data_IF_540850612203
#
_entry.id   IF_540850612203
#
_cell.length_a   1.000
_cell.length_b   1.000
_cell.length_c   1.000
_cell.angle_alpha   90.00
_cell.angle_beta   90.00
_cell.angle_gamma   90.00
#
_symmetry.space_group_name_H-M   'P 1'
#
loop_
_entity.id
_entity.type
_entity.pdbx_description
1 polymer ?
#
# COMPACT_ATOMS: atom_id res chain seq x y z
N UNK A 1 -8.28 3.42 -14.51
CA UNK A 1 -8.51 2.17 -14.12
C UNK A 1 -7.96 0.86 -15.82
N UNK A 2 -6.98 1.61 -16.09
CA UNK A 2 -6.25 0.69 -17.42
C UNK A 2 -5.27 -0.66 -16.84
N UNK A 3 -4.70 -0.48 -15.43
CA UNK A 3 -3.80 -1.52 -15.04
C UNK A 3 -4.97 -2.19 -14.04
N UNK A 4 -6.07 -1.96 -14.04
CA UNK A 4 -6.99 -3.05 -13.19
C UNK A 4 -7.84 -3.50 -14.00
N UNK A 5 -7.94 -3.43 -15.60
CA UNK A 5 -8.05 -4.31 -16.92
C UNK A 5 -6.83 -5.64 -16.99
N UNK A 6 -5.91 -4.96 -16.65
CA UNK A 6 -4.63 -6.08 -16.93
C UNK A 6 -4.40 -6.51 -15.76
N UNK A 7 -4.58 -6.54 -14.62
CA UNK A 7 -5.01 -7.41 -13.51
C UNK A 7 -5.76 -8.39 -13.29
N UNK A 8 -7.23 -8.39 -13.83
CA UNK A 8 -8.00 -9.32 -13.70
C UNK A 8 -9.08 -9.70 -14.70
N UNK A 9 -9.48 -11.16 -15.24
CA UNK A 9 -10.66 -11.49 -15.86
C UNK A 9 -11.12 -10.52 -15.96
N UNK A 10 -12.11 -10.36 -17.21
CA UNK A 10 -13.59 -9.21 -17.52
C UNK A 10 -14.01 -10.00 -16.46
N UNK A 11 -15.06 -11.15 -16.68
CA UNK A 11 -15.84 -11.19 -15.43
C UNK A 11 -15.78 -10.59 -14.17
N UNK A 12 -14.54 -10.74 -13.27
CA UNK A 12 -13.74 -10.72 -12.23
C UNK A 12 -14.40 -9.04 -12.12
N UNK A 13 -13.65 -8.45 -13.31
CA UNK A 13 -13.63 -7.03 -13.63
C UNK A 13 -14.77 -6.39 -13.59
N UNK A 14 -16.33 -6.97 -14.14
CA UNK A 14 -17.43 -6.65 -14.22
C UNK A 14 -18.01 -6.91 -12.96
N UNK A 15 -17.69 -8.03 -12.30
CA UNK A 15 -18.46 -8.16 -10.96
C UNK A 15 -17.83 -6.98 -9.82
N UNK A 16 -16.94 -6.60 -10.10
CA UNK A 16 -16.00 -5.90 -9.15
C UNK A 16 -16.38 -3.94 -9.29
N UNK A 17 -16.48 -3.78 -10.99
CA UNK A 17 -16.42 -2.14 -10.86
C UNK A 17 -17.43 -2.95 -12.54
N UNK A 18 -18.68 -2.24 -12.55
CA UNK A 18 -19.85 -2.55 -13.31
C UNK A 18 -19.27 -1.82 -14.78
N UNK A 19 -19.70 -2.59 -15.84
CA UNK A 19 -19.06 -1.49 -16.81
C UNK A 19 -19.33 -0.17 -17.41
N UNK A 20 -20.94 0.16 -16.77
CA UNK A 20 -21.08 1.67 -17.17
C UNK A 20 -20.68 2.36 -15.95
N UNK A 21 -20.30 2.14 -15.03
CA UNK A 21 -19.01 2.63 -13.90
C UNK A 21 -17.86 2.98 -14.51
N UNK A 22 -17.39 1.48 -15.01
CA UNK A 22 -15.47 1.99 -15.65
C UNK A 22 -15.80 3.31 -16.91
N UNK A 23 -16.70 3.21 -17.85
CA UNK A 23 -17.13 4.29 -19.06
C UNK A 23 -17.47 5.65 -18.21
N UNK A 24 -18.06 5.48 -17.70
CA UNK A 24 -18.06 6.94 -16.63
C UNK A 24 -17.09 7.64 -15.95
N UNK A 25 -16.71 6.55 -15.42
CA UNK A 25 -15.20 7.32 -14.53
C UNK A 25 -14.09 7.36 -15.83
N UNK A 26 -13.98 6.98 -16.92
CA UNK A 26 -13.10 7.51 -17.59
C UNK A 26 -13.31 8.77 -18.33
N UNK A 27 -14.29 8.85 -18.74
CA UNK A 27 -15.23 10.10 -18.97
C UNK A 27 -14.70 11.37 -18.12
N UNK A 28 -15.45 11.16 -16.79
CA UNK A 28 -15.03 11.92 -15.52
C UNK A 28 -13.61 12.23 -15.59
N UNK A 29 -12.49 11.31 -16.09
CA UNK A 29 -10.85 11.86 -15.66
C UNK A 29 -10.72 12.75 -16.78
N UNK A 30 -11.43 11.95 -18.00
CA UNK A 30 -11.00 12.83 -19.45
C UNK A 30 -11.34 14.24 -19.59
N UNK A 31 -12.91 14.38 -18.82
CA UNK A 31 -13.08 15.87 -18.55
C UNK A 31 -12.03 16.39 -17.16
N UNK A 32 -11.82 15.92 -16.33
CA UNK A 32 -11.05 16.59 -15.35
C UNK A 32 -9.75 17.13 -15.97
N UNK A 33 -8.85 16.07 -16.76
CA UNK A 33 -7.67 16.44 -17.15
C UNK A 33 -7.90 17.44 -18.35
N UNK A 34 -8.76 17.35 -18.95
CA UNK A 34 -8.91 19.11 -19.93
C UNK A 34 -9.02 20.26 -19.35
N UNK A 35 -9.51 20.29 -17.83
CA UNK A 35 -9.79 21.43 -16.76
C UNK A 35 -8.25 21.33 -16.27
N UNK A 36 -7.56 19.98 -15.87
CA UNK A 36 -6.43 20.73 -15.75
C UNK A 36 -5.05 19.57 -15.72
N UNK A 37 -4.61 20.75 -17.02
CA UNK A 37 -3.65 20.02 -17.71
C UNK A 37 -2.34 20.01 -17.30
N UNK A 38 -2.09 21.03 -16.49
CA UNK A 38 -0.89 20.88 -15.88
C UNK A 38 -0.15 19.94 -14.28
N UNK A 39 -2.22 19.12 -14.41
CA UNK A 39 -2.13 18.09 -13.23
C UNK A 39 -1.37 16.85 -13.05
N UNK A 40 -0.31 16.72 -12.33
CA UNK A 40 0.48 15.68 -12.57
C UNK A 40 -0.31 15.00 -11.42
N UNK A 41 -1.07 12.75 -11.43
CA UNK A 41 -1.61 12.69 -10.38
C UNK A 41 -0.25 11.87 -10.11
N UNK A 42 0.34 12.62 -8.68
CA UNK A 42 1.17 11.80 -8.12
C UNK A 42 1.05 11.38 -6.93
N UNK A 43 -0.39 10.61 -6.69
CA UNK A 43 -1.12 9.52 -5.64
C UNK A 43 -1.88 8.69 -6.58
N UNK A 44 -1.43 7.57 -6.77
CA UNK A 44 -2.33 6.48 -7.42
C UNK A 44 -2.45 5.45 -6.60
N UNK A 45 -2.43 5.21 -5.48
CA UNK A 45 -1.96 4.34 -4.21
C UNK A 45 -2.67 4.65 -3.52
N UNK A 46 -3.18 4.37 -1.99
CA UNK A 46 -4.14 4.94 -1.05
C UNK A 46 -2.64 5.78 -0.11
N UNK A 47 -2.80 7.03 -0.03
CA UNK A 47 -2.24 8.36 1.15
C UNK A 47 -1.36 6.98 2.40
N UNK A 48 -2.29 6.54 2.88
CA UNK A 48 -1.75 5.14 3.96
C UNK A 48 -1.50 4.03 4.20
N UNK A 49 -1.04 3.57 2.90
CA UNK A 49 -0.89 2.24 3.02
C UNK A 49 0.46 1.96 3.33
N UNK A 50 0.69 1.22 4.23
CA UNK A 50 1.63 0.75 5.00
C UNK A 50 2.04 -0.37 4.70
N UNK A 51 3.40 -0.60 3.70
CA UNK A 51 3.43 -1.85 3.12
C UNK A 51 3.68 -3.21 3.81
N UNK A 52 3.70 -4.13 3.74
CA UNK A 52 3.81 -5.57 5.06
C UNK A 52 5.08 -5.64 5.01
N UNK A 53 6.09 -5.91 4.21
CA UNK A 53 7.21 -5.57 3.88
C UNK A 53 7.76 -4.76 5.11
N UNK A 54 7.37 -3.62 5.07
CA UNK A 54 8.08 -3.00 6.51
C UNK A 54 7.88 -3.68 7.65
N UNK A 55 7.06 -4.41 7.94
CA UNK A 55 7.21 -5.33 8.67
C UNK A 55 8.22 -6.43 9.17
N UNK A 56 8.53 -6.87 8.22
CA UNK A 56 10.19 -7.38 7.84
C UNK A 56 11.03 -7.40 9.18
N UNK A 57 11.28 -5.72 9.58
CA UNK A 57 12.41 -4.94 10.23
C UNK A 57 11.98 -5.64 11.67
N UNK A 58 10.96 -5.31 12.05
CA UNK A 58 10.60 -5.08 13.35
C UNK A 58 9.65 -6.79 13.78
N UNK A 59 9.30 -7.04 14.79
CA UNK A 59 8.60 -7.96 15.36
C UNK A 59 7.41 -7.53 15.98
N UNK A 60 6.63 -8.33 16.35
CA UNK A 60 5.38 -8.15 16.87
C UNK A 60 5.98 -7.43 18.19
N UNK A 61 6.46 -8.08 18.97
CA UNK A 61 6.86 -7.85 20.72
C UNK A 61 7.89 -6.58 20.70
N UNK A 62 7.98 -5.82 19.45
CA UNK A 62 9.12 -4.95 19.43
C UNK A 62 7.88 -3.66 19.32
N UNK A 63 6.09 -4.12 19.33
CA UNK A 63 5.25 -3.10 18.64
C UNK A 63 5.19 -2.82 20.29
N UNK A 64 5.06 -0.64 20.06
CA UNK A 64 4.63 -0.14 21.08
C UNK A 64 3.31 0.46 21.07
N UNK A 65 2.52 0.32 22.04
CA UNK A 65 1.16 0.82 21.72
C UNK A 65 0.79 1.96 22.91
N UNK A 66 0.92 3.36 22.76
CA UNK A 66 0.29 4.31 23.97
C UNK A 66 -0.82 4.53 23.56
N UNK A 67 -2.04 4.10 24.30
CA UNK A 67 -3.12 4.99 24.29
C UNK A 67 -3.12 6.04 24.45
N UNK A 68 -3.98 6.98 23.96
CA UNK A 68 -4.09 8.35 23.92
C UNK A 68 -4.70 8.55 24.61
N UNK A 69 -4.88 9.79 25.81
CA UNK A 69 -6.08 9.98 26.49
C UNK A 69 -7.52 10.42 26.02
N UNK A 70 -8.67 10.49 26.84
CA UNK A 70 -9.89 10.82 26.13
C UNK A 70 -10.10 12.35 25.85
N UNK A 71 -9.66 12.74 26.56
CA UNK A 71 -9.93 14.59 27.12
C UNK A 71 -9.25 15.79 26.06
N UNK A 72 -9.80 16.73 26.60
CA UNK A 72 -9.47 17.81 24.92
C UNK A 72 -7.98 18.17 24.92
N UNK A 73 -7.08 17.87 26.33
CA UNK A 73 -5.85 18.18 26.40
C UNK A 73 -5.28 17.26 26.25
N UNK A 74 -5.71 15.70 26.01
CA UNK A 74 -5.06 15.07 26.39
C UNK A 74 -3.67 14.47 24.98
N UNK A 75 -2.73 13.75 25.33
CA UNK A 75 -1.94 13.48 23.78
C UNK A 75 -2.22 12.28 23.22
N UNK A 76 -2.10 12.77 21.75
CA UNK A 76 -2.42 11.93 20.63
C UNK A 76 -1.99 10.17 21.32
N UNK A 77 -2.52 8.91 20.43
CA UNK A 77 -2.09 7.40 20.79
C UNK A 77 -1.22 8.12 19.64
N UNK A 78 -0.11 6.84 20.12
CA UNK A 78 1.43 6.74 19.40
C UNK A 78 1.63 5.22 19.51
N UNK A 79 2.09 4.60 18.31
CA UNK A 79 2.23 3.71 17.92
C UNK A 79 3.47 3.65 17.41
N UNK A 80 4.44 2.65 18.15
CA UNK A 80 6.14 3.05 17.39
C UNK A 80 6.48 1.31 17.46
N UNK A 81 7.33 1.53 16.53
CA UNK A 81 7.80 -0.08 15.87
C UNK A 81 9.39 0.30 15.92
N UNK A 82 10.13 -0.44 17.04
CA UNK A 82 11.88 0.21 17.12
C UNK A 82 12.41 -1.43 17.19
N UNK A 83 13.82 -0.86 16.42
CA UNK A 83 14.12 -2.56 16.66
C UNK A 83 15.88 -1.89 16.57
N UNK A 84 16.91 -2.58 17.00
CA UNK A 84 18.55 -2.14 17.15
C UNK A 84 18.70 -2.60 15.57
N UNK A 85 19.49 -2.16 15.05
CA UNK A 85 19.63 -1.68 13.76
C UNK A 85 20.30 -2.81 13.17
N UNK A 86 21.14 -3.80 14.28
CA UNK A 86 21.76 -5.13 13.92
C UNK A 86 20.48 -6.25 13.78
N UNK A 87 19.39 -6.17 14.58
CA UNK A 87 18.38 -7.03 14.43
C UNK A 87 17.45 -6.80 12.89
N UNK A 88 17.40 -5.41 12.54
CA UNK A 88 16.45 -4.98 11.19
C UNK A 88 17.59 -5.59 10.41
N UNK A 89 18.93 -5.55 10.35
CA UNK A 89 19.48 -6.22 9.03
C UNK A 89 19.24 -7.44 9.09
N UNK A 90 19.70 -8.34 10.38
CA UNK A 90 19.57 -9.81 10.29
C UNK A 90 18.55 -10.21 10.01
N UNK A 91 17.01 -9.73 10.22
CA UNK A 91 15.96 -9.74 9.70
C UNK A 91 15.77 -10.35 8.33
N UNK A 92 15.72 -8.46 7.37
CA UNK A 92 15.76 -8.53 6.10
C UNK A 92 17.18 -9.38 5.51
N UNK A 93 17.81 -9.89 5.90
CA UNK A 93 18.86 -10.95 5.24
C UNK A 93 17.95 -12.10 4.99
N UNK A 94 17.08 -12.66 6.29
CA UNK A 94 16.67 -13.84 6.45
C UNK A 94 15.44 -13.57 5.59
N UNK A 95 14.50 -12.91 5.14
CA UNK A 95 13.28 -12.41 4.85
C UNK A 95 13.90 -12.31 3.14
N UNK A 96 14.70 -11.75 2.86
CA UNK A 96 15.32 -11.80 1.19
C UNK A 96 15.33 -13.09 0.70
N UNK A 97 16.23 -13.89 1.84
CA UNK A 97 16.73 -15.65 1.31
C UNK A 97 15.55 -16.15 1.31
N UNK A 98 14.39 -15.92 2.41
CA UNK A 98 13.18 -17.07 2.15
C UNK A 98 12.48 -16.46 1.03
N UNK A 99 12.52 -15.12 0.36
CA UNK A 99 11.77 -14.84 -0.72
C UNK A 99 12.63 -14.89 -2.02
N UNK A 100 13.55 -15.42 -1.93
CA UNK A 100 14.35 -15.69 -2.88
C UNK A 100 14.55 -17.55 -3.16
N UNK A 101 14.08 -17.81 -2.04
CA UNK A 101 13.80 -19.60 -1.91
C UNK A 101 12.31 -19.96 -1.96
N UNK A 102 11.17 -18.68 -2.56
CA UNK A 102 10.07 -19.24 -2.94
C UNK A 102 9.07 -18.85 -3.64
N UNK A 103 10.27 -17.41 -4.09
CA UNK A 103 9.74 -17.19 -5.71
C UNK A 103 10.57 -18.15 -6.55
N UNK A 104 10.70 -19.21 -6.81
CA UNK A 104 11.06 -19.63 -8.24
C UNK A 104 11.68 -18.47 -9.42
N UNK A 105 12.57 -17.81 -10.15
CA UNK A 105 12.77 -17.14 -10.48
C UNK A 105 12.30 -16.21 -11.79
N UNK A 106 11.15 -15.42 -10.87
CA UNK A 106 9.91 -14.59 -11.47
C UNK A 106 10.64 -13.45 -11.16
N UNK A 107 9.81 -12.70 -12.19
CA UNK A 107 10.56 -11.40 -12.97
C UNK A 107 10.17 -10.20 -11.19
N UNK A 108 11.16 -10.75 -10.36
CA UNK A 108 11.38 -9.61 -9.19
C UNK A 108 11.75 -7.91 -9.13
N UNK A 109 11.12 -7.15 -10.49
CA UNK A 109 10.96 -5.65 -10.47
C UNK A 109 10.16 -5.50 -11.37
#
# INVERSE_FOLDING_TARGET
LGELAEDFPEPVLDALIPPVVRRQSAQDYERWLERNPDARPWIRTATWQVPINWFVLVSDEEREYEEGGGGPASTAPVLRYRTPMVQARRRVARGLRALREAVDEGPLI
#
